data_IF_352477506583
#
_entry.id   IF_352477506583
#
_cell.length_a   1.000
_cell.length_b   1.000
_cell.length_c   1.000
_cell.angle_alpha   90.00
_cell.angle_beta   90.00
_cell.angle_gamma   90.00
#
_symmetry.space_group_name_H-M   'P 1'
#
loop_
_entity.id
_entity.type
_entity.pdbx_description
1 polymer ?
#
# COMPACT_ATOMS: atom_id res chain seq x y z
N UNK A 1 -8.30 8.58 -6.07
CA UNK A 1 -9.87 8.87 -6.81
C UNK A 1 -9.09 7.93 -7.70
N UNK A 2 -10.45 6.49 -7.86
CA UNK A 2 -10.20 5.86 -9.02
C UNK A 2 -10.26 6.56 -10.32
N UNK A 3 -9.48 6.44 -11.41
CA UNK A 3 -10.00 7.16 -12.25
C UNK A 3 -11.13 7.01 -13.37
N UNK A 4 -11.51 8.05 -13.73
CA UNK A 4 -13.24 8.04 -14.36
C UNK A 4 -13.11 6.71 -15.79
N UNK A 5 -12.29 6.32 -16.06
CA UNK A 5 -11.87 5.40 -17.33
C UNK A 5 -12.05 4.21 -16.51
N UNK A 6 -12.14 3.58 -15.18
CA UNK A 6 -12.18 2.54 -14.79
C UNK A 6 -13.61 2.56 -13.74
N UNK A 7 -14.25 3.21 -14.18
CA UNK A 7 -16.00 3.30 -13.54
C UNK A 7 -16.58 1.95 -14.75
N UNK A 8 -17.43 1.19 -13.87
CA UNK A 8 -18.26 0.62 -14.41
C UNK A 8 -19.53 0.97 -15.26
N UNK A 9 -19.61 2.37 -15.51
CA UNK A 9 -20.45 2.64 -15.55
C UNK A 9 -20.34 4.37 -15.72
N UNK A 10 -20.81 5.23 -17.32
CA UNK A 10 -20.92 6.20 -17.25
C UNK A 10 -21.48 7.47 -15.77
N UNK A 11 -21.13 8.66 -15.38
CA UNK A 11 -22.34 9.12 -14.54
C UNK A 11 -22.84 8.80 -13.31
N UNK A 12 -21.61 7.72 -13.00
CA UNK A 12 -21.35 7.18 -11.26
C UNK A 12 -20.35 8.19 -10.90
N UNK A 13 -20.78 8.60 -9.48
CA UNK A 13 -19.91 8.89 -8.30
C UNK A 13 -18.62 8.81 -8.58
N UNK A 14 -17.98 9.71 -8.04
CA UNK A 14 -16.08 9.11 -7.50
C UNK A 14 -16.16 8.06 -6.66
N UNK A 15 -15.40 6.93 -7.03
CA UNK A 15 -14.96 5.57 -6.11
C UNK A 15 -14.16 6.32 -4.81
N UNK A 16 -14.89 6.05 -3.58
CA UNK A 16 -13.90 6.00 -2.74
C UNK A 16 -12.96 4.48 -2.71
N UNK A 17 -12.09 4.60 -2.07
CA UNK A 17 -11.08 3.51 -1.32
C UNK A 17 -11.12 4.06 -0.23
N UNK A 18 -11.89 2.38 0.23
CA UNK A 18 -10.95 2.17 2.15
C UNK A 18 -10.24 1.30 2.18
N UNK A 19 -8.95 1.29 2.77
CA UNK A 19 -7.57 0.83 3.21
C UNK A 19 -7.83 0.05 4.66
N UNK A 20 -7.54 -0.90 5.03
CA UNK A 20 -7.52 -1.50 6.23
C UNK A 20 -6.40 -2.37 5.92
N UNK A 21 -5.69 -1.76 7.26
CA UNK A 21 -4.17 -2.60 7.55
C UNK A 21 -4.28 -3.14 8.82
N UNK A 22 -3.95 -4.70 8.53
CA UNK A 22 -3.48 -5.17 9.80
C UNK A 22 -1.42 -5.76 9.99
N UNK A 23 -1.31 -5.89 10.90
CA UNK A 23 0.56 -6.11 11.64
C UNK A 23 -0.05 -7.86 11.49
N UNK A 24 1.28 -8.18 10.67
CA UNK A 24 1.22 -9.81 11.09
C UNK A 24 2.57 -9.81 11.03
N UNK A 25 2.71 -11.42 12.27
CA UNK A 25 4.19 -11.66 12.18
C UNK A 25 3.88 -13.07 10.95
N UNK A 26 4.89 -13.27 10.17
CA UNK A 26 5.79 -14.07 9.23
C UNK A 26 6.67 -14.94 10.55
N UNK A 27 6.30 -16.55 10.32
CA UNK A 27 7.10 -17.31 11.31
C UNK A 27 7.60 -18.07 11.07
N UNK A 28 7.63 -18.50 9.44
CA UNK A 28 8.76 -19.63 8.62
C UNK A 28 8.19 -19.63 7.03
N UNK A 29 8.46 -19.91 6.69
CA UNK A 29 8.18 -20.26 5.03
C UNK A 29 9.25 -19.97 4.32
N UNK A 30 9.47 -20.29 3.09
CA UNK A 30 10.09 -19.69 1.97
C UNK A 30 9.32 -18.50 0.94
N UNK A 31 9.93 -17.94 0.41
CA UNK A 31 9.13 -16.51 -0.28
C UNK A 31 8.86 -17.01 -1.57
N UNK A 32 8.07 -17.26 -2.64
CA UNK A 32 7.37 -17.59 -3.58
C UNK A 32 6.58 -16.53 -4.69
N UNK A 33 6.68 -16.45 -5.65
CA UNK A 33 6.06 -15.25 -6.43
C UNK A 33 4.82 -16.59 -6.46
N UNK A 34 3.58 -15.86 -6.92
CA UNK A 34 2.54 -15.70 -7.09
C UNK A 34 2.16 -16.60 -8.32
N UNK A 35 1.90 -18.05 -8.86
CA UNK A 35 1.67 -18.64 -9.73
C UNK A 35 0.68 -18.15 -10.80
N UNK A 36 1.10 -17.40 -12.04
CA UNK A 36 0.00 -16.76 -13.14
C UNK A 36 -0.33 -15.72 -12.61
N UNK A 37 0.08 -14.87 -11.05
CA UNK A 37 -0.57 -13.36 -10.77
C UNK A 37 0.46 -12.47 -11.42
N UNK A 38 -0.03 -11.66 -11.45
CA UNK A 38 1.02 -10.01 -11.42
C UNK A 38 2.36 -9.47 -10.92
N UNK A 39 2.20 -10.34 -9.56
CA UNK A 39 3.45 -10.20 -8.53
C UNK A 39 4.38 -11.09 -9.22
N UNK A 40 5.22 -9.85 -9.48
CA UNK A 40 6.54 -10.50 -10.69
C UNK A 40 7.31 -11.18 -9.30
N UNK A 41 7.36 -10.56 -7.82
CA UNK A 41 8.18 -11.21 -6.84
C UNK A 41 7.73 -11.00 -5.75
N UNK A 42 8.31 -11.79 -4.54
CA UNK A 42 8.13 -11.16 -2.91
C UNK A 42 9.68 -11.25 -2.52
N UNK A 43 10.31 -9.79 -1.91
CA UNK A 43 11.44 -9.92 -1.13
C UNK A 43 11.11 -9.64 0.08
N UNK A 44 11.99 -9.46 0.87
CA UNK A 44 12.05 -8.94 2.19
C UNK A 44 13.10 -7.74 1.95
N UNK A 45 12.19 -6.45 2.31
CA UNK A 45 12.77 -5.22 1.97
C UNK A 45 13.22 -4.79 3.66
N UNK A 46 14.50 -4.28 3.90
CA UNK A 46 14.86 -3.50 5.15
C UNK A 46 14.14 -2.26 5.47
N UNK A 47 13.33 -1.97 6.33
CA UNK A 47 12.85 -0.94 6.62
C UNK A 47 13.61 0.51 6.34
N UNK A 48 15.22 0.91 6.29
CA UNK A 48 16.20 2.13 6.22
C UNK A 48 15.84 1.83 4.67
N UNK A 49 16.10 1.07 4.08
CA UNK A 49 16.25 0.63 2.36
C UNK A 49 14.84 1.02 1.35
N UNK A 50 13.48 1.31 2.34
CA UNK A 50 12.28 1.02 1.71
C UNK A 50 12.33 3.15 1.17
N UNK A 51 12.90 4.26 2.12
CA UNK A 51 12.99 5.92 1.56
C UNK A 51 13.40 5.87 -0.15
N UNK A 52 14.32 4.57 -0.29
CA UNK A 52 15.02 4.84 -1.94
C UNK A 52 14.41 3.86 -2.76
N UNK A 53 12.60 3.40 -2.81
CA UNK A 53 12.12 2.76 -3.69
C UNK A 53 11.34 3.50 -4.01
N UNK A 54 10.87 3.06 -5.24
CA UNK A 54 9.56 3.87 -6.22
C UNK A 54 8.30 2.91 -5.30
N UNK A 55 7.27 3.55 -4.39
CA UNK A 55 6.36 2.46 -4.09
C UNK A 55 4.75 3.26 -3.38
N UNK A 56 4.06 2.54 -3.34
CA UNK A 56 2.54 2.89 -2.92
C UNK A 56 2.57 3.96 -1.85
N UNK A 57 2.22 5.04 -1.43
CA UNK A 57 1.66 5.82 -0.98
C UNK A 57 0.96 4.64 0.48
N UNK A 58 0.63 3.60 0.34
CA UNK A 58 0.15 3.02 1.11
C UNK A 58 0.91 2.10 2.08
N UNK A 59 2.27 1.79 1.55
CA UNK A 59 3.88 1.61 2.47
C UNK A 59 3.69 2.29 3.41
N UNK A 60 3.78 3.36 3.15
CA UNK A 60 4.26 4.89 4.36
C UNK A 60 3.57 4.82 4.87
N UNK A 61 1.93 5.08 4.77
CA UNK A 61 0.55 4.39 5.47
C UNK A 61 0.66 3.66 6.82
N UNK A 62 1.48 2.26 6.11
CA UNK A 62 1.19 1.17 7.10
C UNK A 62 2.13 1.83 7.91
N UNK A 63 3.77 2.07 7.41
CA UNK A 63 4.93 2.31 8.20
C UNK A 63 4.37 3.14 9.63
N UNK A 64 3.76 3.98 9.66
CA UNK A 64 3.17 5.42 10.32
C UNK A 64 2.26 4.77 10.95
N UNK A 65 1.30 4.09 10.77
CA UNK A 65 0.58 3.30 11.68
C UNK A 65 1.41 2.27 12.26
N UNK A 66 2.17 1.42 11.94
CA UNK A 66 3.02 0.64 12.70
C UNK A 66 3.75 1.36 13.58
N UNK A 67 4.12 2.74 13.79
CA UNK A 67 5.22 3.38 14.05
C UNK A 67 4.33 4.01 14.95
N UNK A 68 3.44 4.26 14.94
CA UNK A 68 2.19 5.51 16.29
C UNK A 68 1.48 4.91 16.72
N UNK A 69 0.95 3.70 15.92
CA UNK A 69 -0.18 3.01 17.14
C UNK A 69 -1.48 4.36 17.42
N UNK A 70 -1.97 4.96 16.56
CA UNK A 70 -2.74 6.37 16.67
C UNK A 70 -4.24 5.56 17.41
N UNK A 71 -4.59 6.12 18.37
CA UNK A 71 -6.10 5.21 18.77
C UNK A 71 -7.06 5.73 17.73
N UNK A 72 -7.17 5.94 16.69
CA UNK A 72 -7.90 6.40 16.03
C UNK A 72 -8.07 5.67 14.58
N UNK A 73 -6.85 4.85 14.58
CA UNK A 73 -6.68 4.04 13.34
C UNK A 73 -6.12 4.58 11.96
N UNK A 74 -5.86 6.15 12.07
CA UNK A 74 -5.63 7.22 10.94
C UNK A 74 -4.10 7.95 11.30
N UNK A 75 -3.43 7.87 10.15
CA UNK A 75 -2.01 8.82 10.44
C UNK A 75 -3.00 10.37 9.24
N UNK A 76 -1.86 11.30 9.31
CA UNK A 76 -1.74 12.12 8.24
C UNK A 76 -1.85 11.61 6.49
N UNK A 77 -2.45 11.96 5.89
CA UNK A 77 -2.17 12.12 4.13
C UNK A 77 -0.74 11.82 3.99
N UNK A 78 -0.68 10.85 2.98
CA UNK A 78 1.10 11.12 2.75
C UNK A 78 1.03 11.35 1.40
N UNK A 79 2.07 12.00 1.04
CA UNK A 79 1.79 13.20 -0.48
C UNK A 79 2.09 12.53 -1.14
N UNK A 80 1.47 12.14 -2.39
CA UNK A 80 2.05 11.39 -3.51
C UNK A 80 2.85 12.39 -4.51
N UNK A 81 4.24 12.19 -5.16
CA UNK A 81 5.32 12.54 -5.31
C UNK A 81 6.81 11.88 -5.95
N UNK A 82 7.76 12.11 -6.56
CA UNK A 82 8.63 11.98 -6.63
C UNK A 82 8.77 9.84 -6.65
N UNK A 83 9.32 9.48 -5.54
CA UNK A 83 9.21 8.21 -5.48
C UNK A 83 7.78 7.70 -4.87
N UNK A 84 7.08 8.60 -4.63
CA UNK A 84 5.96 7.67 -3.84
C UNK A 84 5.01 8.20 -5.29
N UNK A 85 4.02 6.70 -5.27
CA UNK A 85 3.05 6.82 -6.56
C UNK A 85 2.01 6.09 -6.42
N UNK A 86 0.87 6.34 -6.82
CA UNK A 86 -0.47 5.81 -6.85
C UNK A 86 -0.20 4.42 -7.80
#
# INVERSE_FOLDING_TARGET
MIPAADRPLPGLPEHQNVGVFYQVRITGGRLRPEPGGDIVESVWTPIPGIARLRRSSLVDVGLALARSLPATGHVAPVPVGGLIRH
#
